data_IF_513295902705
#
_entry.id   IF_513295902705
#
_cell.length_a   1.000
_cell.length_b   1.000
_cell.length_c   1.000
_cell.angle_alpha   90.00
_cell.angle_beta   90.00
_cell.angle_gamma   90.00
#
_symmetry.space_group_name_H-M   'P 1'
#
loop_
_entity.id
_entity.type
_entity.pdbx_description
1 polymer ?
#
# COMPACT_ATOMS: atom_id res chain seq x y z
N UNK A 1 -4.61 14.65 5.50
CA UNK A 1 -5.08 13.50 4.80
C UNK A 1 -6.45 14.08 3.43
N UNK A 2 -6.84 14.89 3.61
CA UNK A 2 -7.75 14.98 2.28
C UNK A 2 -7.36 16.23 1.22
N UNK A 3 -5.38 16.26 1.36
CA UNK A 3 -4.16 16.82 0.25
C UNK A 3 -3.90 15.40 -0.06
N UNK A 4 -3.41 14.58 0.35
CA UNK A 4 -2.49 13.51 0.16
C UNK A 4 -4.13 12.27 -0.73
N UNK A 5 -5.39 12.62 -0.25
CA UNK A 5 -6.09 11.90 -1.66
C UNK A 5 -6.33 12.50 -2.82
N UNK A 6 -6.33 13.92 -2.71
CA UNK A 6 -6.78 14.55 -3.72
C UNK A 6 -5.36 14.23 -4.69
N UNK A 7 -4.62 14.15 -4.60
CA UNK A 7 -2.82 13.93 -4.75
C UNK A 7 -3.43 12.31 -5.36
N UNK A 8 -3.66 11.32 -5.04
CA UNK A 8 -4.15 9.77 -5.57
C UNK A 8 -5.08 10.19 -6.31
N UNK A 9 -5.78 11.29 -6.12
CA UNK A 9 -7.40 11.42 -7.37
C UNK A 9 -6.23 11.96 -8.44
N UNK A 10 -5.52 12.93 -8.74
CA UNK A 10 -4.93 13.32 -9.68
C UNK A 10 -3.58 12.36 -10.35
N UNK A 11 -3.42 11.40 -9.85
CA UNK A 11 -2.83 10.47 -10.22
C UNK A 11 -3.26 10.37 -11.99
N UNK A 12 -2.67 9.69 -12.58
CA UNK A 12 -2.81 8.44 -14.06
C UNK A 12 -3.99 7.14 -13.54
N UNK A 13 -5.26 7.54 -14.60
CA UNK A 13 -5.55 6.25 -14.43
C UNK A 13 -5.39 5.05 -14.64
N UNK A 14 -4.20 4.36 -14.83
CA UNK A 14 -3.63 3.08 -14.61
C UNK A 14 -3.10 2.88 -12.85
N UNK A 15 -2.80 4.45 -12.46
CA UNK A 15 -1.88 4.31 -10.76
C UNK A 15 -3.12 4.19 -10.58
N UNK A 16 -4.32 4.95 -10.74
CA UNK A 16 -5.26 4.95 -9.78
C UNK A 16 -6.21 3.98 -9.18
N UNK A 17 -5.88 3.02 -10.18
CA UNK A 17 -6.58 1.89 -10.33
C UNK A 17 -6.06 1.05 -10.12
N UNK A 18 -4.70 0.84 -10.03
CA UNK A 18 -3.61 0.31 -9.14
C UNK A 18 -4.10 0.39 -7.78
N UNK A 19 -3.77 1.73 -7.32
CA UNK A 19 -4.34 2.56 -5.93
C UNK A 19 -5.41 1.89 -4.97
N UNK A 20 -6.48 1.52 -5.91
CA UNK A 20 -7.73 1.37 -5.29
C UNK A 20 -7.59 -0.09 -5.26
N UNK A 21 -7.21 -0.72 -6.39
CA UNK A 21 -7.26 -2.53 -6.35
C UNK A 21 -6.57 -3.01 -4.85
N UNK A 22 -5.39 -2.07 -4.85
CA UNK A 22 -4.29 -2.71 -3.85
C UNK A 22 -5.12 -2.17 -1.86
N UNK A 23 -5.70 -0.71 -2.02
CA UNK A 23 -6.53 -0.32 -0.58
C UNK A 23 -7.40 -0.94 -0.54
N UNK A 24 -8.27 -1.98 -2.06
CA UNK A 24 -9.99 -2.77 -1.37
C UNK A 24 -9.34 -3.76 -1.17
N UNK A 25 -7.95 -4.73 -1.71
CA UNK A 25 -7.49 -5.30 -1.08
C UNK A 25 -7.37 -6.19 -0.07
N UNK A 26 -6.57 -5.11 0.70
CA UNK A 26 -6.12 -4.89 2.32
C UNK A 26 -6.94 -4.19 2.89
N UNK A 27 -8.41 -3.45 2.55
CA UNK A 27 -9.68 -3.00 3.19
C UNK A 27 -10.90 -5.07 3.05
N UNK A 28 -9.98 -5.59 2.49
CA UNK A 28 -11.27 -6.90 2.42
C UNK A 28 -10.80 -7.86 3.67
N UNK A 29 -10.29 -7.53 4.83
CA UNK A 29 -9.72 -7.58 5.99
C UNK A 29 -11.26 -7.41 6.97
N UNK A 30 -11.95 -6.41 6.69
CA UNK A 30 -12.60 -6.04 7.62
C UNK A 30 -14.03 -7.86 6.96
N UNK A 31 -13.97 -8.29 6.27
CA UNK A 31 -14.21 -9.44 6.42
C UNK A 31 -14.11 -10.68 6.98
N UNK A 32 -13.22 -10.51 7.50
CA UNK A 32 -12.27 -11.54 8.59
C UNK A 32 -11.64 -11.39 9.33
N UNK A 33 -12.51 -10.02 10.31
CA UNK A 33 -11.70 -9.65 11.87
C UNK A 33 -11.71 -10.64 12.48
N UNK A 34 -12.22 -11.90 12.85
CA UNK A 34 -11.52 -12.97 13.59
C UNK A 34 -10.63 -13.57 13.53
N UNK A 35 -10.13 -13.59 12.42
CA UNK A 35 -8.80 -14.44 12.18
C UNK A 35 -7.78 -13.49 12.74
N UNK A 36 -6.55 -13.83 12.90
CA UNK A 36 -5.19 -13.15 13.21
C UNK A 36 -4.58 -12.29 11.86
N UNK A 37 -4.66 -13.05 10.76
CA UNK A 37 -4.22 -13.06 9.43
C UNK A 37 -4.92 -11.44 8.73
N UNK A 38 -6.48 -11.42 9.54
CA UNK A 38 -7.25 -10.19 8.37
C UNK A 38 -7.08 -8.74 9.55
N UNK A 39 -6.76 -9.10 10.86
CA UNK A 39 -6.08 -7.93 12.18
C UNK A 39 -5.11 -7.68 11.19
N UNK A 40 -3.85 -8.10 11.29
CA UNK A 40 -2.81 -8.00 11.07
C UNK A 40 -2.56 -6.95 9.46
N UNK A 41 -3.04 -7.34 8.33
CA UNK A 41 -3.43 -7.00 7.23
C UNK A 41 -3.54 -5.47 7.56
N UNK A 42 -4.97 -5.37 8.36
CA UNK A 42 -5.54 -4.41 8.46
C UNK A 42 -5.09 -3.27 9.26
N UNK A 43 -4.38 -3.88 10.18
CA UNK A 43 -3.02 -2.93 11.10
C UNK A 43 -2.10 -2.48 10.27
N UNK A 44 -1.25 -3.40 9.19
CA UNK A 44 -0.15 -3.06 8.06
C UNK A 44 -1.03 -1.97 7.27
N UNK A 45 -2.49 -2.17 6.43
CA UNK A 45 -2.78 -1.06 6.03
C UNK A 45 -2.70 0.29 6.71
N UNK A 46 -3.38 0.39 7.95
CA UNK A 46 -3.52 1.69 8.87
C UNK A 46 -2.47 2.58 8.79
N UNK A 47 -1.05 1.75 9.37
CA UNK A 47 0.26 1.97 9.50
C UNK A 47 1.02 2.56 8.10
N UNK A 48 0.48 1.60 7.24
CA UNK A 48 0.86 2.31 5.76
C UNK A 48 0.51 3.37 5.67
N UNK A 49 -0.95 3.64 5.61
CA UNK A 49 -1.38 5.22 5.31
C UNK A 49 -0.63 6.50 6.71
N UNK A 50 -0.38 5.95 7.49
CA UNK A 50 -0.30 6.81 8.24
C UNK A 50 1.12 7.07 8.42
N UNK A 51 2.73 6.24 7.97
CA UNK A 51 3.74 6.39 7.64
C UNK A 51 3.45 7.37 6.17
N UNK A 52 2.76 7.03 5.32
CA UNK A 52 2.69 7.83 4.03
C UNK A 52 2.04 8.97 4.26
N UNK A 53 1.14 9.49 5.01
CA UNK A 53 0.93 10.73 5.51
C UNK A 53 1.61 11.91 5.76
N UNK A 54 2.51 11.18 6.80
CA UNK A 54 3.95 12.05 7.78
C UNK A 54 4.81 11.92 6.76
N UNK A 55 5.15 11.08 5.23
CA UNK A 55 6.38 11.57 4.25
C UNK A 55 5.57 12.75 3.38
N UNK A 56 4.18 12.52 3.17
CA UNK A 56 3.73 13.66 2.51
C UNK A 56 3.85 14.90 2.97
N UNK A 57 3.16 15.08 4.36
CA UNK A 57 3.48 16.32 4.98
C UNK A 57 4.90 16.68 4.86
N UNK A 58 6.00 16.22 5.25
CA UNK A 58 7.16 16.46 4.96
C UNK A 58 7.60 17.14 3.70
N UNK A 59 7.86 15.78 3.06
CA UNK A 59 8.26 15.94 1.34
C UNK A 59 7.16 16.21 -0.13
N UNK A 60 6.06 16.42 0.37
CA UNK A 60 5.24 16.33 -0.91
C UNK A 60 4.77 14.82 -1.59
N UNK A 61 3.88 14.82 -2.49
CA UNK A 61 4.32 13.73 -3.05
C UNK A 61 5.01 13.19 -3.85
N UNK A 62 6.21 12.56 -3.16
CA UNK A 62 7.78 12.28 -4.13
C UNK A 62 7.43 10.88 -3.73
N UNK A 63 8.30 10.11 -4.85
CA UNK A 63 8.98 8.47 -5.00
C UNK A 63 9.15 7.62 -3.50
N UNK A 64 9.88 8.69 -2.40
CA UNK A 64 9.68 8.21 -1.36
C UNK A 64 8.67 8.07 -0.30
N UNK A 65 7.42 8.03 -0.67
CA UNK A 65 6.03 7.60 -0.37
C UNK A 65 6.35 6.33 0.12
N UNK A 66 6.83 4.91 -0.94
CA UNK A 66 7.17 3.79 -0.89
C UNK A 66 7.58 3.43 0.27
N UNK A 67 8.53 4.28 0.94
CA UNK A 67 8.80 4.05 2.51
C UNK A 67 8.04 3.32 3.12
N UNK A 68 6.91 3.94 3.03
CA UNK A 68 5.69 3.96 4.03
C UNK A 68 5.01 2.57 3.89
N UNK A 69 5.33 2.29 3.04
CA UNK A 69 5.04 0.58 3.09
C UNK A 69 6.05 -0.82 3.58
N UNK A 70 6.98 -0.47 3.74
CA UNK A 70 8.40 -1.64 3.93
C UNK A 70 7.98 -2.37 5.27
N UNK A 71 7.10 -1.97 6.22
CA UNK A 71 6.55 -2.86 7.00
C UNK A 71 5.78 -4.17 6.53
N UNK A 72 5.44 -4.17 5.42
CA UNK A 72 4.59 -4.89 4.30
C UNK A 72 5.83 -6.15 4.21
N UNK A 73 7.24 -5.82 4.20
CA UNK A 73 8.17 -7.44 3.91
C UNK A 73 7.65 -8.13 5.00
N UNK A 74 7.97 -7.84 6.28
CA UNK A 74 7.81 -9.30 7.44
C UNK A 74 6.24 -9.11 7.25
N UNK A 75 5.29 -8.60 7.38
CA UNK A 75 4.23 -9.11 6.89
C UNK A 75 3.51 -10.00 6.33
N UNK A 76 4.27 -9.99 4.90
CA UNK A 76 3.93 -11.02 3.84
C UNK A 76 5.02 -12.20 4.24
N UNK A 77 5.73 -12.05 4.43
CA UNK A 77 6.97 -13.22 4.84
C UNK A 77 5.73 -13.46 5.92
N UNK A 78 5.53 -13.24 6.64
CA UNK A 78 4.83 -14.09 8.06
C UNK A 78 3.18 -14.71 7.72
N UNK A 79 2.25 -13.80 6.62
CA UNK A 79 1.11 -14.40 5.93
C UNK A 79 1.63 -15.52 5.16
N UNK A 80 2.88 -15.34 3.98
CA UNK A 80 3.29 -16.60 3.22
C UNK A 80 3.38 -18.17 4.15
N UNK A 81 4.11 -18.17 5.41
CA UNK A 81 4.58 -19.05 6.36
C UNK A 81 3.13 -19.63 7.20
N UNK A 82 1.96 -18.84 7.33
CA UNK A 82 1.11 -19.35 7.71
C UNK A 82 -0.01 -19.56 6.84
N UNK A 83 0.15 -19.76 5.45
CA UNK A 83 -0.44 -20.00 3.88
C UNK A 83 -0.86 -21.59 4.17
N UNK A 84 0.27 -22.58 4.57
CA UNK A 84 0.03 -23.94 5.26
C UNK A 84 -0.90 -24.26 5.99
N UNK A 85 -1.06 -23.20 6.99
CA UNK A 85 -2.24 -23.58 8.25
C UNK A 85 -3.42 -22.77 7.89
N UNK A 86 -4.07 -22.51 6.65
CA UNK A 86 -5.11 -22.11 5.78
C UNK A 86 -5.78 -22.80 5.17
N UNK A 87 -6.30 -23.50 5.32
CA UNK A 87 -7.31 -24.43 4.44
C UNK A 87 -7.47 -23.89 2.79
N UNK A 88 -6.76 -24.43 1.97
CA UNK A 88 -7.01 -24.28 0.48
C UNK A 88 -8.08 -23.76 -0.41
N UNK A 89 -9.22 -24.18 0.31
CA UNK A 89 -10.69 -24.31 -0.73
C UNK A 89 -11.45 -22.96 0.13
N UNK A 90 -10.43 -22.11 0.91
CA UNK A 90 -12.00 -21.57 1.96
C UNK A 90 -11.47 -20.30 1.36
N UNK A 91 -12.15 -18.68 1.27
CA UNK A 91 -12.33 -17.64 1.11
C UNK A 91 -11.15 -17.11 1.58
N UNK A 92 -11.22 -16.79 2.93
CA UNK A 92 -9.59 -16.71 3.49
C UNK A 92 -8.09 -16.88 2.82
N UNK A 93 -8.39 -18.39 2.41
CA UNK A 93 -6.93 -18.34 2.15
C UNK A 93 -6.81 -17.53 0.34
N UNK A 94 -7.81 -17.76 -0.14
CA UNK A 94 -7.40 -16.95 -1.57
C UNK A 94 -7.35 -15.31 -1.38
N UNK A 95 -8.12 -15.11 -0.45
CA UNK A 95 -7.96 -13.81 0.30
C UNK A 95 -6.54 -12.94 0.57
N UNK A 96 -5.93 -14.32 1.02
CA UNK A 96 -4.75 -13.85 2.15
C UNK A 96 -3.81 -14.01 0.40
N UNK A 97 -3.65 -14.73 -0.23
CA UNK A 97 -2.79 -14.82 -1.44
C UNK A 97 -2.84 -13.40 -2.40
N UNK A 98 -4.29 -13.01 -2.87
CA UNK A 98 -4.68 -11.81 -3.42
C UNK A 98 -3.53 -10.51 -2.25
N UNK A 99 -3.24 -11.07 -1.27
CA UNK A 99 -3.02 -9.92 -0.02
C UNK A 99 -1.35 -9.64 -0.50
N UNK A 100 -0.88 -11.32 -0.52
CA UNK A 100 0.52 -11.48 -0.72
C UNK A 100 0.87 -11.24 -2.03
N UNK A 101 0.37 -11.40 -3.28
CA UNK A 101 0.50 -10.75 -4.68
C UNK A 101 0.42 -9.67 -5.29
N UNK A 102 -0.76 -8.67 -4.35
CA UNK A 102 -0.83 -7.09 -4.33
C UNK A 102 0.20 -6.44 -3.65
N UNK A 103 0.30 -7.13 -2.39
CA UNK A 103 1.35 -6.14 -1.50
C UNK A 103 2.88 -6.39 -1.61
N UNK A 104 3.11 -7.53 -2.71
CA UNK A 104 4.07 -8.31 -3.06
C UNK A 104 4.49 -7.28 -3.72
N UNK A 105 3.93 -6.96 -5.34
CA UNK A 105 4.45 -6.29 -6.55
C UNK A 105 3.77 -4.83 -5.99
N UNK A 106 3.68 -4.32 -5.04
CA UNK A 106 3.68 -3.09 -4.96
C UNK A 106 4.78 -3.09 -3.68
N UNK A 107 5.36 -3.59 -3.26
CA UNK A 107 6.84 -3.39 -2.42
C UNK A 107 8.07 -3.19 -3.79
N UNK A 108 7.67 -4.18 -5.03
CA UNK A 108 8.35 -4.11 -5.67
C UNK A 108 7.84 -2.79 -6.33
N UNK A 109 7.32 -2.12 -6.99
CA UNK A 109 7.14 -0.77 -7.31
C UNK A 109 7.60 -0.01 -6.38
N UNK A 110 7.59 -0.13 -5.27
CA UNK A 110 8.04 1.01 -3.86
C UNK A 110 9.51 0.88 -3.56
N UNK A 111 10.27 -0.10 -3.91
CA UNK A 111 11.68 -0.39 -3.86
C UNK A 111 12.16 0.36 -4.98
N UNK A 112 12.20 0.18 -6.44
CA UNK A 112 11.99 0.80 -7.44
C UNK A 112 11.73 2.52 -7.63
N UNK A 113 10.40 3.04 -6.99
CA UNK A 113 10.69 4.68 -6.56
C UNK A 113 11.77 5.02 -5.66
N UNK A 114 11.93 4.07 -4.35
CA UNK A 114 12.88 4.68 -3.71
C UNK A 114 13.78 5.16 -3.83
N UNK A 115 14.62 3.62 -4.42
CA UNK A 115 15.83 3.31 -5.14
C UNK A 115 15.68 5.02 -6.37
N UNK A 116 15.11 5.34 -7.35
CA UNK A 116 15.27 6.49 -7.73
C UNK A 116 15.11 7.59 -7.24
N UNK A 117 14.52 7.67 -6.33
CA UNK A 117 14.59 8.82 -6.00
C UNK A 117 15.92 9.45 -4.75
N UNK A 118 16.45 8.20 -4.27
CA UNK A 118 17.84 8.12 -3.58
C UNK A 118 19.05 8.61 -4.87
N UNK A 119 18.73 8.60 -5.94
CA UNK A 119 19.56 8.35 -6.97
C UNK A 119 18.84 9.58 -7.81
N UNK A 120 18.65 10.48 -7.26
CA UNK A 120 18.16 12.07 -7.50
C UNK A 120 16.55 12.54 -8.18
N UNK A 121 15.76 11.26 -8.55
CA UNK A 121 14.50 11.51 -8.84
C UNK A 121 13.89 12.53 -7.79
N UNK A 122 13.84 13.24 -7.78
CA UNK A 122 13.36 13.42 -6.13
C UNK A 122 11.59 14.93 -6.33
N UNK A 123 11.71 14.81 -7.79
CA UNK A 123 10.37 15.84 -8.00
C UNK A 123 9.30 15.42 -7.93
N UNK A 124 8.41 16.14 -7.66
CA UNK A 124 6.77 15.48 -6.95
C UNK A 124 6.42 15.00 -7.98
N UNK A 125 5.78 13.76 -7.97
CA UNK A 125 5.30 12.51 -9.02
C UNK A 125 3.63 13.20 -9.14
N UNK A 126 2.89 13.68 -8.47
CA UNK A 126 1.80 14.39 -8.93
C UNK A 126 1.84 16.36 -8.13
N UNK A 127 1.63 16.73 -9.02
CA UNK A 127 1.18 18.43 -8.81
C UNK A 127 0.48 18.65 -9.06
N UNK A 128 -0.62 19.33 -8.15
CA UNK A 128 -1.66 19.86 -8.08
C UNK A 128 -1.78 21.14 -7.95
N UNK A 129 -2.17 22.46 -8.35
CA UNK A 129 -1.96 23.84 -8.89
C UNK A 129 -3.04 24.06 -7.92
N UNK A 130 -2.48 24.99 -7.30
CA UNK A 130 -3.03 25.87 -6.23
C UNK A 130 -4.56 26.46 -6.49
N UNK A 131 -4.51 26.73 -7.75
CA UNK A 131 -5.50 27.52 -8.33
C UNK A 131 -6.83 26.51 -8.81
N UNK A 132 -6.53 25.59 -8.34
CA UNK A 132 -7.29 24.42 -8.86
C UNK A 132 -7.95 23.71 -7.54
N UNK A 133 -7.44 23.71 -6.32
CA UNK A 133 -7.59 23.51 -4.89
C UNK A 133 -8.39 24.54 -4.12
#
# INVERSE_FOLDING_TARGET
MRLFLAHILHMSLPWRIWVAILFMTNAGAVFFLPRVEARVVLGGLLLAVFQQNIIFTRLGFVRLLGLGQFHWVAMLAWLAIRLDTIPGETFLYRWVVAVIFCCGLSLVIDTVDVVRYLLGARAPTVVIRKDIV
#
